data_IF_575584964642
#
_entry.id   IF_575584964642
#
_cell.length_a   1.000
_cell.length_b   1.000
_cell.length_c   1.000
_cell.angle_alpha   90.00
_cell.angle_beta   90.00
_cell.angle_gamma   90.00
#
_symmetry.space_group_name_H-M   'P 1'
#
loop_
_entity.id
_entity.type
_entity.pdbx_description
1 polymer ?
#
# COMPACT_ATOMS: atom_id res chain seq x y z
N UNK A 1 -14.62 20.82 2.93
CA UNK A 1 -14.25 19.72 2.25
C UNK A 1 -14.77 18.42 2.02
N UNK A 2 -15.28 17.79 1.56
CA UNK A 2 -15.66 16.41 1.37
C UNK A 2 -14.90 15.37 1.65
N UNK A 3 -15.13 14.39 3.02
CA UNK A 3 -14.13 13.66 3.42
C UNK A 3 -13.95 12.21 2.28
N UNK A 4 -14.04 12.57 1.48
CA UNK A 4 -14.15 11.36 0.24
C UNK A 4 -12.97 10.84 -0.53
N UNK A 5 -12.49 12.06 -0.31
CA UNK A 5 -11.15 12.72 -1.74
C UNK A 5 -10.04 11.73 -1.24
N UNK A 6 -9.79 11.44 0.37
CA UNK A 6 -8.65 10.69 0.90
C UNK A 6 -8.75 9.30 0.81
N UNK A 7 -9.91 9.12 0.33
CA UNK A 7 -9.91 7.34 -0.02
C UNK A 7 -10.02 7.06 -1.36
N UNK A 8 -8.87 7.45 -2.09
CA UNK A 8 -8.54 7.52 -3.37
C UNK A 8 -7.47 6.55 -3.47
N UNK A 9 -7.67 4.89 -4.79
CA UNK A 9 -6.52 4.30 -4.84
C UNK A 9 -5.21 5.18 -4.66
N UNK A 10 -5.00 6.29 -5.61
CA UNK A 10 -4.17 6.61 -5.23
C UNK A 10 -3.62 6.56 -4.31
N UNK A 11 -4.81 7.61 -3.30
CA UNK A 11 -3.88 7.67 -1.86
C UNK A 11 -3.21 6.53 -0.96
N UNK A 12 -4.25 5.54 -1.42
CA UNK A 12 -3.48 4.09 -0.40
C UNK A 12 -2.17 3.60 -1.05
N UNK A 13 -1.75 3.61 -2.37
CA UNK A 13 -1.02 2.92 -2.56
C UNK A 13 0.06 3.88 -2.53
N UNK A 14 0.16 5.50 -2.14
CA UNK A 14 1.19 6.31 -1.97
C UNK A 14 1.66 6.30 -0.54
N UNK A 15 0.56 5.58 0.51
CA UNK A 15 0.79 5.92 1.91
C UNK A 15 1.31 4.70 2.06
N UNK A 16 0.80 3.45 1.65
CA UNK A 16 1.43 1.78 2.10
C UNK A 16 2.67 2.01 1.08
N UNK A 17 3.10 2.77 0.31
CA UNK A 17 4.30 2.41 -0.28
C UNK A 17 5.06 3.75 0.87
N UNK A 18 5.09 4.60 0.61
CA UNK A 18 5.74 5.70 1.49
C UNK A 18 5.74 4.97 3.31
N UNK A 19 5.17 4.47 3.36
CA UNK A 19 5.72 3.50 4.81
C UNK A 19 6.00 2.65 4.67
N UNK A 20 6.25 1.81 3.40
CA UNK A 20 7.15 0.63 3.22
C UNK A 20 8.72 0.82 2.88
N UNK A 21 8.70 2.42 2.07
CA UNK A 21 10.25 2.71 1.90
C UNK A 21 10.57 3.57 2.85
N UNK A 22 9.99 3.91 4.27
CA UNK A 22 10.49 4.22 5.50
C UNK A 22 11.33 3.12 6.45
N UNK A 23 10.33 1.98 6.23
CA UNK A 23 10.66 0.78 6.77
C UNK A 23 12.17 0.20 6.25
N UNK A 24 11.71 0.10 4.84
CA UNK A 24 13.02 -0.29 4.14
C UNK A 24 14.25 0.71 4.39
N UNK A 25 14.70 1.99 4.31
CA UNK A 25 15.39 3.20 4.75
C UNK A 25 16.15 2.26 6.20
N UNK A 26 14.91 2.32 7.07
CA UNK A 26 15.44 1.85 8.45
C UNK A 26 15.93 1.00 8.05
N UNK A 27 15.50 -0.32 7.34
CA UNK A 27 16.34 -1.36 7.40
C UNK A 27 17.85 -1.50 6.70
N UNK A 28 17.91 -0.70 6.02
CA UNK A 28 19.37 -0.03 5.23
C UNK A 28 20.09 0.58 5.62
N UNK A 29 19.81 1.05 6.64
CA UNK A 29 20.76 1.91 7.71
C UNK A 29 21.06 1.07 8.77
N UNK A 30 20.42 -0.09 9.46
CA UNK A 30 20.58 -1.11 10.33
C UNK A 30 21.41 -2.05 9.67
N UNK A 31 21.10 -2.26 8.95
CA UNK A 31 22.44 -3.16 8.17
C UNK A 31 23.50 -2.76 7.94
N UNK A 32 23.60 -2.00 7.63
CA UNK A 32 25.24 -1.04 7.33
C UNK A 32 25.68 -0.55 8.63
N UNK A 33 24.94 -0.22 9.70
CA UNK A 33 25.31 0.20 10.83
C UNK A 33 25.20 -1.58 11.65
N UNK A 34 25.09 -2.67 11.56
CA UNK A 34 24.81 -3.61 12.02
C UNK A 34 26.28 -3.95 12.73
N UNK A 35 27.56 -4.12 11.97
CA UNK A 35 29.16 -3.93 12.44
C UNK A 35 29.32 -5.43 13.07
N UNK A 36 28.99 -6.41 12.65
CA UNK A 36 28.73 -7.93 12.68
C UNK A 36 27.69 -7.90 14.43
N UNK A 37 26.92 -7.36 14.98
CA UNK A 37 25.85 -7.82 15.57
C UNK A 37 24.58 -7.76 15.27
N UNK A 38 24.59 -9.44 15.45
CA UNK A 38 23.45 -10.56 14.79
C UNK A 38 22.53 -9.95 15.32
N UNK A 39 22.38 -9.24 16.52
CA UNK A 39 20.85 -7.97 17.16
C UNK A 39 20.26 -7.35 16.13
N UNK A 40 21.35 -6.81 15.76
CA UNK A 40 21.14 -5.52 14.45
C UNK A 40 20.79 -5.89 13.51
N UNK A 41 21.53 -7.08 12.52
CA UNK A 41 21.42 -7.73 11.74
C UNK A 41 19.41 -8.24 11.51
N UNK A 42 19.61 -8.80 12.83
CA UNK A 42 18.45 -9.23 12.62
C UNK A 42 16.75 -8.25 12.72
N UNK A 43 17.08 -7.54 13.73
CA UNK A 43 16.40 -6.21 13.60
C UNK A 43 16.50 -5.56 11.68
N UNK A 44 17.38 -5.26 11.27
CA UNK A 44 17.51 -5.16 9.94
C UNK A 44 16.27 -6.23 9.18
N UNK A 45 16.43 -7.25 9.39
CA UNK A 45 15.71 -8.26 8.94
C UNK A 45 14.33 -8.19 8.60
N UNK A 46 13.75 -7.77 10.19
CA UNK A 46 12.17 -7.59 10.33
C UNK A 46 11.79 -6.16 10.27
N UNK A 47 12.72 -4.84 10.03
CA UNK A 47 12.59 -3.65 9.55
C UNK A 47 12.29 -4.09 7.70
N UNK A 48 13.28 -4.85 7.19
CA UNK A 48 12.69 -4.76 5.73
C UNK A 48 11.50 -5.96 5.21
N UNK A 49 11.00 -7.17 6.73
CA UNK A 49 10.03 -7.69 6.49
C UNK A 49 8.71 -6.98 6.56
N UNK A 50 8.59 -5.68 7.19
CA UNK A 50 7.42 -5.18 7.88
C UNK A 50 7.29 -3.62 6.60
N UNK A 51 8.17 -3.44 6.12
CA UNK A 51 8.13 -2.90 4.67
C UNK A 51 7.65 -3.14 3.67
N UNK A 52 8.35 -4.82 3.55
CA UNK A 52 7.73 -5.52 2.67
C UNK A 52 6.01 -5.57 2.98
N UNK A 53 5.87 -6.04 3.95
CA UNK A 53 4.29 -6.26 4.40
C UNK A 53 3.60 -5.33 4.01
N UNK A 54 3.78 -3.76 4.65
CA UNK A 54 3.19 -2.60 4.22
C UNK A 54 2.89 -1.88 2.31
N UNK A 55 3.95 -2.53 1.70
CA UNK A 55 3.86 -2.67 0.44
C UNK A 55 2.80 -3.54 -0.16
N UNK A 56 2.70 -4.86 0.35
CA UNK A 56 1.66 -5.98 0.12
C UNK A 56 0.30 -5.38 0.37
N UNK A 57 0.32 -5.08 1.69
CA UNK A 57 -0.97 -4.49 1.78
C UNK A 57 -1.30 -2.94 1.27
N UNK A 58 -0.58 -2.33 1.04
CA UNK A 58 -1.39 -0.97 0.99
C UNK A 58 -1.56 -1.34 -1.13
N UNK A 59 -0.85 -2.30 -1.95
CA UNK A 59 -1.59 -2.77 -3.02
C UNK A 59 -2.27 -3.62 -3.38
N UNK A 60 -2.76 -4.40 -2.28
CA UNK A 60 -3.88 -5.14 -1.90
C UNK A 60 -5.41 -4.22 -1.61
N UNK A 61 -4.91 -3.05 -0.89
CA UNK A 61 -6.43 -2.31 -0.59
C UNK A 61 -6.00 -1.59 -1.70
N UNK A 62 -5.64 -0.74 -2.55
CA UNK A 62 -5.83 -0.44 -4.00
C UNK A 62 -6.17 -1.25 -4.99
N UNK A 63 -5.90 -2.43 -5.31
CA UNK A 63 -6.29 -3.66 -6.04
C UNK A 63 -7.92 -3.42 -5.88
N UNK A 64 -8.47 -3.94 -4.25
CA UNK A 64 -10.23 -4.22 -4.23
C UNK A 64 -10.71 -3.25 -4.72
N UNK A 65 -10.13 -1.43 -3.90
CA UNK A 65 -10.70 -0.03 -4.48
C UNK A 65 -10.82 -0.21 -6.20
N UNK A 66 -10.05 -0.58 -6.53
CA UNK A 66 -10.42 -0.28 -8.07
C UNK A 66 -10.95 -1.39 -8.81
N UNK A 67 -11.11 -2.65 -8.27
CA UNK A 67 -11.95 -3.60 -8.59
C UNK A 67 -13.39 -3.00 -8.17
N UNK A 68 -13.91 -2.67 -7.21
CA UNK A 68 -15.22 -2.29 -6.64
C UNK A 68 -15.71 -0.81 -7.40
N UNK A 69 -15.04 0.09 -7.75
CA UNK A 69 -15.07 1.49 -8.83
C UNK A 69 -16.14 0.36 -10.10
N UNK A 70 -14.99 -0.52 -10.69
CA UNK A 70 -15.43 -0.92 -11.70
C UNK A 70 -16.43 -1.62 -11.95
N UNK A 71 -16.74 -2.12 -10.54
CA UNK A 71 -18.22 -2.78 -10.93
C UNK A 71 -19.44 -2.05 -10.72
N UNK A 72 -19.06 -0.83 -9.65
CA UNK A 72 -20.03 -0.03 -9.53
C UNK A 72 -20.01 0.83 -11.42
N UNK A 73 -19.64 1.29 -11.85
CA UNK A 73 -19.63 1.54 -13.71
C UNK A 73 -20.29 0.57 -14.45
N UNK A 74 -20.19 -0.46 -14.38
CA UNK A 74 -20.76 -1.41 -14.92
C UNK A 74 -22.11 -2.09 -14.81
N UNK A 75 -22.53 -1.92 -13.55
CA UNK A 75 -23.94 -1.68 -12.84
C UNK A 75 -25.17 -0.53 -13.69
N UNK A 76 -24.20 0.46 -13.32
CA UNK A 76 -24.51 2.20 -14.06
C UNK A 76 -25.08 2.18 -15.42
N UNK A 77 -23.99 1.61 -16.21
CA UNK A 77 -24.27 1.46 -17.85
C UNK A 77 -25.40 0.44 -18.00
N UNK A 78 -25.69 -0.70 -17.16
CA UNK A 78 -26.37 -1.80 -17.83
C UNK A 78 -28.12 -1.16 -17.51
N UNK A 79 -28.11 -0.24 -16.49
CA UNK A 79 -29.32 0.37 -16.01
C UNK A 79 -29.77 1.54 -16.97
N UNK A 80 -29.23 1.90 -17.58
CA UNK A 80 -28.87 3.31 -18.60
C UNK A 80 -29.48 2.36 -19.91
N UNK A 81 -28.90 1.26 -20.27
CA UNK A 81 -29.40 0.73 -21.61
C UNK A 81 -30.63 0.23 -21.74
N UNK A 82 -31.31 -0.03 -20.57
CA UNK A 82 -32.72 -0.34 -20.28
C UNK A 82 -33.91 0.53 -20.41
N UNK A 83 -33.46 1.76 -20.41
CA UNK A 83 -34.44 3.35 -20.61
C UNK A 83 -34.29 3.84 -22.06
N UNK A 84 -34.17 2.73 -23.31
CA UNK A 84 -34.10 3.98 -24.26
C UNK A 84 -35.40 2.59 -25.10
#
# INVERSE_FOLDING_TARGET
>A
MPADDFLSPSFVLFVGGFVAAVFLFGALIAFVAAAGSQTVEGLALALAGLGGLFLVAGAVGAGVMRYRRGSDSASKTAATGERR
#
